data_IF_964239067785
#
_entry.id   IF_964239067785
#
_cell.length_a   1.000
_cell.length_b   1.000
_cell.length_c   1.000
_cell.angle_alpha   90.00
_cell.angle_beta   90.00
_cell.angle_gamma   90.00
#
_symmetry.space_group_name_H-M   'P 1'
#
loop_
_entity.id
_entity.type
_entity.pdbx_description
1 polymer ?
#
# COMPACT_ATOMS: atom_id res chain seq x y z
N UNK A 1 16.59 -7.35 35.89
CA UNK A 1 16.23 -8.14 35.24
C UNK A 1 14.26 -8.61 35.24
N UNK A 2 13.63 -8.39 34.51
CA UNK A 2 12.32 -8.69 34.85
C UNK A 2 12.02 -10.31 33.91
N UNK A 3 11.16 -11.07 34.65
CA UNK A 3 10.63 -12.53 33.99
C UNK A 3 9.76 -12.22 33.10
N UNK A 4 9.84 -12.54 32.35
CA UNK A 4 8.05 -11.77 31.95
C UNK A 4 7.57 -13.24 32.23
N UNK A 5 5.58 -13.07 31.95
CA UNK A 5 5.08 -14.30 32.40
C UNK A 5 3.65 -13.93 31.32
N UNK A 6 3.35 -15.39 30.61
CA UNK A 6 2.07 -15.43 29.40
C UNK A 6 1.12 -14.36 30.45
N UNK A 7 0.61 -14.01 29.25
CA UNK A 7 -0.82 -13.04 30.04
C UNK A 7 -0.77 -11.46 30.92
N UNK A 8 0.72 -11.47 31.35
CA UNK A 8 1.16 -9.95 31.73
C UNK A 8 1.47 -9.19 30.20
N UNK A 9 1.19 -7.73 30.62
CA UNK A 9 1.34 -6.42 29.90
C UNK A 9 3.04 -6.27 30.18
N UNK A 10 3.87 -5.94 28.94
CA UNK A 10 4.83 -5.87 29.19
C UNK A 10 5.14 -4.36 28.30
N UNK A 11 5.75 -3.50 28.43
CA UNK A 11 5.79 -2.34 27.72
C UNK A 11 7.46 -1.73 27.96
N UNK A 12 8.18 -0.91 26.76
CA UNK A 12 9.11 -0.43 26.46
C UNK A 12 8.95 1.30 27.28
N UNK A 13 9.83 1.11 28.25
CA UNK A 13 9.79 2.48 28.81
C UNK A 13 10.16 3.69 27.90
N UNK A 14 11.49 3.61 27.17
CA UNK A 14 12.27 4.56 26.10
C UNK A 14 11.07 4.61 24.81
N UNK A 15 10.84 5.75 24.19
CA UNK A 15 9.83 5.52 23.00
C UNK A 15 8.79 5.12 23.32
N UNK A 16 7.90 5.19 24.83
CA UNK A 16 6.20 4.89 24.70
C UNK A 16 5.90 5.64 24.21
N UNK A 17 5.30 6.51 23.63
CA UNK A 17 5.08 7.58 22.76
C UNK A 17 4.77 6.39 21.65
N UNK A 18 5.51 5.80 21.00
CA UNK A 18 5.34 4.77 20.09
C UNK A 18 4.27 4.24 20.04
N UNK A 19 4.05 3.72 21.06
CA UNK A 19 2.75 2.90 21.33
C UNK A 19 3.72 1.24 21.78
N UNK A 20 5.20 0.54 22.37
CA UNK A 20 5.35 -0.10 22.39
C UNK A 20 4.85 -0.99 23.79
N UNK A 21 3.96 -1.57 23.93
CA UNK A 21 2.98 -2.07 25.05
C UNK A 21 2.19 -3.12 24.07
N UNK A 22 2.46 -4.54 25.10
CA UNK A 22 1.62 -5.72 24.20
C UNK A 22 1.43 -6.48 25.42
N UNK A 23 0.53 -7.64 25.34
CA UNK A 23 0.34 -8.91 26.16
C UNK A 23 1.47 -9.71 25.96
N UNK A 24 1.93 -10.16 27.07
CA UNK A 24 3.11 -11.41 26.55
C UNK A 24 2.53 -12.43 26.40
N UNK A 25 2.56 -13.38 24.50
CA UNK A 25 2.34 -14.32 24.44
C UNK A 25 2.58 -15.18 25.23
N UNK A 26 2.41 -16.75 25.34
CA UNK A 26 2.58 -17.73 25.87
C UNK A 26 3.95 -18.33 25.27
N UNK A 27 4.81 -18.44 24.01
CA UNK A 27 5.83 -18.57 23.79
C UNK A 27 6.54 -17.78 24.46
N UNK A 28 7.04 -16.39 24.92
CA UNK A 28 7.78 -15.55 25.73
C UNK A 28 7.62 -15.81 27.47
N UNK A 29 6.76 -16.89 27.51
CA UNK A 29 6.80 -17.08 28.81
C UNK A 29 8.52 -17.63 29.61
N UNK A 30 8.77 -17.07 30.72
CA UNK A 30 10.01 -16.69 31.34
C UNK A 30 11.58 -16.17 30.46
N UNK A 31 10.83 -15.85 29.68
CA UNK A 31 11.67 -15.01 28.79
C UNK A 31 12.66 -13.69 29.77
N UNK A 32 13.89 -13.12 30.02
CA UNK A 32 13.89 -12.20 30.68
C UNK A 32 14.52 -11.41 29.67
N UNK A 33 13.69 -9.98 30.17
CA UNK A 33 14.00 -8.77 29.68
C UNK A 33 14.81 -7.52 30.61
N UNK A 34 14.97 -6.67 29.68
CA UNK A 34 16.18 -5.51 30.57
C UNK A 34 14.81 -4.97 31.32
N UNK A 35 15.37 -4.51 32.53
CA UNK A 35 14.26 -3.42 33.23
C UNK A 35 13.95 -2.04 32.71
N UNK A 36 14.55 -1.87 31.49
CA UNK A 36 13.31 -1.09 30.84
C UNK A 36 11.99 -1.64 29.62
N UNK A 37 11.90 -2.98 29.95
CA UNK A 37 10.53 -3.64 29.91
C UNK A 37 9.92 -3.71 31.19
N UNK A 38 8.92 -2.92 31.98
CA UNK A 38 8.18 -3.27 33.26
C UNK A 38 7.25 -4.08 32.67
N UNK A 39 6.72 -4.76 33.95
CA UNK A 39 5.73 -5.95 33.36
C UNK A 39 4.59 -5.45 34.43
N UNK A 40 3.28 -5.11 33.78
CA UNK A 40 2.13 -5.47 34.71
C UNK A 40 0.93 -6.72 34.10
N UNK A 41 0.82 -6.92 36.07
CA UNK A 41 -0.08 -8.15 36.19
C UNK A 41 -1.95 -7.79 36.05
N UNK A 42 -2.62 -8.09 34.86
CA UNK A 42 -3.64 -8.06 34.74
C UNK A 42 -4.60 -8.62 35.73
N UNK A 43 -5.68 -7.40 36.03
CA UNK A 43 -6.39 -7.48 37.45
C UNK A 43 -7.42 -8.25 36.67
N UNK A 44 -8.60 -9.24 38.01
CA UNK A 44 -9.47 -10.49 37.54
C UNK A 44 -10.58 -9.68 36.60
N UNK A 45 -10.59 -8.78 36.34
CA UNK A 45 -11.77 -8.05 35.76
C UNK A 45 -11.23 -7.82 34.25
N UNK A 46 -9.79 -7.86 33.97
CA UNK A 46 -9.21 -7.61 32.55
C UNK A 46 -9.35 -9.01 32.43
N UNK A 47 -9.61 -9.53 31.13
CA UNK A 47 -9.93 -10.62 29.71
C UNK A 47 -8.23 -10.15 29.22
N UNK A 48 -6.75 -10.63 29.07
CA UNK A 48 -5.68 -10.94 28.19
C UNK A 48 -6.24 -10.42 26.73
N UNK A 49 -7.06 -11.07 26.33
CA UNK A 49 -7.59 -11.38 24.75
C UNK A 49 -8.01 -10.00 24.15
N UNK A 50 -8.89 -9.27 25.83
CA UNK A 50 -9.48 -7.77 25.54
C UNK A 50 -7.96 -7.31 25.82
N UNK A 51 -7.26 -6.92 26.22
CA UNK A 51 -6.16 -6.36 26.45
C UNK A 51 -5.30 -5.93 25.59
N UNK A 52 -4.87 -7.26 24.43
CA UNK A 52 -4.33 -7.01 23.25
C UNK A 52 -4.88 -6.72 22.50
N UNK A 53 -6.08 -6.18 22.32
CA UNK A 53 -6.85 -5.35 21.83
C UNK A 53 -6.73 -3.38 21.78
N UNK A 54 -6.71 -3.69 23.68
CA UNK A 54 -6.16 -2.10 23.81
C UNK A 54 -4.93 -1.82 23.64
N UNK A 55 -3.86 -2.82 24.09
CA UNK A 55 -2.62 -2.38 23.92
C UNK A 55 -2.49 -1.59 22.19
N UNK A 56 -3.38 -2.25 21.31
CA UNK A 56 -3.15 -1.80 20.13
C UNK A 56 -4.15 -0.67 19.80
N UNK A 57 -4.93 -0.12 20.51
CA UNK A 57 -5.39 1.03 20.41
C UNK A 57 -4.95 2.28 20.38
N UNK A 58 -5.94 3.06 19.07
CA UNK A 58 -4.98 4.78 19.24
C UNK A 58 -5.20 5.42 20.79
N UNK A 59 -6.35 5.11 20.98
CA UNK A 59 -6.49 5.81 22.47
C UNK A 59 -5.57 5.80 23.35
N UNK A 60 -5.32 4.16 23.83
CA UNK A 60 -3.82 4.28 24.63
C UNK A 60 -2.80 5.23 24.32
N UNK A 61 -2.49 4.78 22.69
CA UNK A 61 -0.99 5.17 22.78
C UNK A 61 -0.74 6.75 22.89
N UNK A 62 -2.36 7.50 22.75
CA UNK A 62 -2.68 9.02 22.47
C UNK A 62 -2.44 9.02 24.39
N UNK A 63 -2.97 8.49 25.08
CA UNK A 63 -3.03 8.86 26.72
C UNK A 63 -1.44 8.36 27.38
N UNK A 64 -0.77 7.39 26.45
CA UNK A 64 0.43 7.16 26.89
C UNK A 64 1.62 8.31 26.33
N UNK A 65 1.40 8.75 25.08
CA UNK A 65 2.19 10.20 24.52
C UNK A 65 1.92 11.06 25.45
N UNK A 66 0.55 11.48 25.62
CA UNK A 66 0.30 12.77 26.55
C UNK A 66 1.25 12.48 27.96
N UNK A 67 1.56 11.33 28.46
CA UNK A 67 2.27 11.13 30.40
C UNK A 67 3.57 10.94 30.01
N UNK A 68 3.91 11.38 28.82
CA UNK A 68 5.60 10.95 28.63
C UNK A 68 6.44 11.93 28.87
N UNK A 69 7.56 11.93 30.02
CA UNK A 69 8.50 13.07 30.57
C UNK A 69 9.20 13.29 29.43
N UNK A 70 10.36 14.07 29.46
CA UNK A 70 12.00 14.45 29.06
C UNK A 70 11.65 15.39 27.94
N UNK A 71 12.60 16.51 27.95
CA UNK A 71 13.25 17.61 27.22
C UNK A 71 13.37 16.83 25.15
N UNK A 72 14.06 16.16 25.59
CA UNK A 72 14.89 15.26 24.38
C UNK A 72 14.07 13.96 23.72
N UNK A 73 13.78 14.53 22.36
CA UNK A 73 12.72 13.60 21.80
C UNK A 73 13.22 11.73 21.85
N UNK A 74 14.31 11.28 21.61
CA UNK A 74 14.52 10.04 21.70
C UNK A 74 15.27 9.36 23.00
N UNK A 75 14.85 10.40 24.31
CA UNK A 75 14.93 10.04 25.73
C UNK A 75 13.56 10.42 26.33
N UNK A 76 13.08 10.24 26.12
CA UNK A 76 11.73 10.62 26.43
C UNK A 76 11.01 9.41 26.74
N UNK A 77 10.55 9.38 27.68
CA UNK A 77 9.87 7.75 28.73
C UNK A 77 8.45 7.79 29.50
N UNK A 78 7.71 6.85 29.21
CA UNK A 78 6.61 6.87 29.96
C UNK A 78 6.96 5.75 31.23
N UNK A 79 7.02 6.34 32.73
CA UNK A 79 7.12 5.33 33.86
C UNK A 79 6.27 4.77 34.41
N UNK A 80 6.41 3.52 35.08
CA UNK A 80 5.36 2.22 35.25
C UNK A 80 4.08 3.27 35.82
N UNK A 81 4.22 4.12 37.21
CA UNK A 81 3.07 4.89 37.99
C UNK A 81 2.69 5.97 36.63
N UNK A 82 3.01 6.35 35.72
CA UNK A 82 2.50 6.99 34.60
C UNK A 82 1.37 6.36 33.87
N UNK A 83 1.63 5.00 33.42
CA UNK A 83 0.85 4.29 32.55
C UNK A 83 -0.45 4.10 33.56
N UNK A 84 -0.32 3.82 34.97
CA UNK A 84 -0.82 3.34 35.74
C UNK A 84 -2.33 3.99 36.31
N UNK A 85 -1.98 5.51 36.00
CA UNK A 85 -2.63 6.41 35.82
C UNK A 85 -3.65 7.70 34.61
N UNK A 86 -3.51 6.16 33.85
CA UNK A 86 -4.42 6.12 32.54
C UNK A 86 -5.90 5.35 32.79
N UNK A 87 -6.67 6.25 32.89
CA UNK A 87 -8.37 5.35 32.84
C UNK A 87 -8.68 5.56 31.61
N UNK A 88 -8.89 3.78 31.46
CA UNK A 88 -9.57 3.26 30.58
C UNK A 88 -11.55 2.87 30.81
N UNK A 89 -12.17 3.05 30.19
CA UNK A 89 -13.68 2.27 30.95
C UNK A 89 -13.34 0.67 30.20
N UNK A 90 -13.46 -0.21 31.25
CA UNK A 90 -13.68 -1.58 31.06
C UNK A 90 -14.89 -2.00 31.18
N UNK A 91 -15.28 -2.68 30.46
CA UNK A 91 -16.45 -3.07 30.29
C UNK A 91 -16.83 -4.81 30.62
N UNK A 92 -17.64 -5.12 31.49
CA UNK A 92 -17.93 -6.37 32.17
C UNK A 92 -17.18 -7.50 31.12
N UNK A 93 -16.95 -8.38 31.44
CA UNK A 93 -15.95 -9.58 30.78
C UNK A 93 -16.79 -10.64 30.19
N UNK A 94 -18.01 -10.52 30.16
CA UNK A 94 -18.86 -11.14 28.93
C UNK A 94 -19.41 -9.96 28.35
N UNK A 95 -19.29 -8.59 27.49
CA UNK A 95 -18.80 -7.74 26.97
C UNK A 95 -17.57 -8.02 26.17
N UNK A 96 -16.42 -7.95 27.11
CA UNK A 96 -15.16 -7.77 27.26
C UNK A 96 -14.66 -9.63 25.63
N UNK A 97 -15.57 -10.44 25.74
CA UNK A 97 -15.60 -11.61 25.28
C UNK A 97 -16.26 -11.44 23.82
N UNK A 98 -17.49 -10.88 23.72
CA UNK A 98 -17.70 -10.56 22.63
C UNK A 98 -17.24 -9.15 21.78
N UNK A 99 -16.83 -8.41 22.28
CA UNK A 99 -15.29 -7.88 21.94
C UNK A 99 -14.68 -8.24 21.12
N UNK A 100 -13.51 -9.14 22.14
CA UNK A 100 -12.72 -9.86 21.31
C UNK A 100 -13.38 -11.08 20.00
N UNK A 101 -14.11 -11.52 20.14
CA UNK A 101 -14.99 -12.87 18.88
C UNK A 101 -14.85 -11.86 17.82
N UNK A 102 -15.60 -10.51 18.19
CA UNK A 102 -15.78 -9.79 16.83
C UNK A 102 -14.62 -9.05 16.32
N UNK A 103 -13.43 -8.82 17.19
CA UNK A 103 -11.99 -7.96 16.30
C UNK A 103 -11.51 -9.00 15.81
N UNK A 104 -11.04 -10.19 16.68
CA UNK A 104 -10.31 -11.10 16.00
C UNK A 104 -11.20 -12.35 14.83
N UNK A 105 -12.64 -12.48 15.20
CA UNK A 105 -12.59 -12.63 13.23
C UNK A 105 -12.60 -11.65 12.34
N UNK A 106 -12.61 -10.50 12.64
CA UNK A 106 -12.29 -9.07 11.54
C UNK A 106 -10.63 -9.85 11.23
N UNK A 107 -9.93 -9.50 12.26
CA UNK A 107 -8.48 -10.10 11.91
C UNK A 107 -8.25 -11.43 11.35
N UNK A 108 -8.85 -12.17 11.82
CA UNK A 108 -8.68 -13.27 11.05
C UNK A 108 -9.25 -13.44 9.31
N UNK A 109 -10.16 -12.87 9.08
CA UNK A 109 -10.60 -12.08 7.84
C UNK A 109 -9.48 -11.36 6.81
N UNK A 110 -8.98 -10.79 7.76
CA UNK A 110 -8.33 -9.46 7.08
C UNK A 110 -6.86 -10.28 6.62
N UNK A 111 -6.44 -11.55 7.91
CA UNK A 111 -5.17 -12.50 7.37
C UNK A 111 -5.37 -13.30 5.70
N UNK A 112 -6.67 -13.97 6.36
CA UNK A 112 -6.89 -14.62 4.91
C UNK A 112 -6.94 -13.93 3.49
N UNK A 113 -7.81 -12.65 3.48
CA UNK A 113 -8.03 -11.71 2.48
C UNK A 113 -6.28 -11.52 1.77
N UNK A 114 -5.39 -11.37 2.56
CA UNK A 114 -3.86 -10.85 2.12
C UNK A 114 -3.13 -12.20 2.28
N UNK A 115 -3.46 -13.36 2.37
CA UNK A 115 -2.73 -14.34 2.26
C UNK A 115 -3.07 -15.06 0.65
N UNK A 116 -4.47 -14.57 0.48
CA UNK A 116 -4.79 -14.82 -0.96
C UNK A 116 -4.42 -13.97 -1.82
N UNK A 117 -4.23 -13.01 -1.51
CA UNK A 117 -3.81 -11.83 -2.59
C UNK A 117 -2.36 -12.08 -2.63
N UNK A 118 -1.75 -12.86 -1.78
CA UNK A 118 -0.19 -13.10 -1.91
C UNK A 118 -0.20 -14.73 -2.96
N UNK A 119 -0.90 -15.22 -2.42
CA UNK A 119 -0.60 -16.29 -3.75
C UNK A 119 -1.34 -15.71 -5.01
N UNK A 120 -1.99 -15.30 -5.44
CA UNK A 120 -2.16 -14.35 -6.76
C UNK A 120 -1.15 -13.69 -7.46
N UNK A 121 -0.15 -12.98 -6.01
CA UNK A 121 1.13 -11.86 -6.32
C UNK A 121 1.93 -13.15 -7.11
N UNK A 122 2.09 -14.22 -6.45
CA UNK A 122 3.04 -15.35 -7.20
C UNK A 122 2.49 -15.85 -8.17
N UNK A 123 1.02 -16.17 -8.76
CA UNK A 123 0.59 -16.71 -9.89
C UNK A 123 0.65 -15.55 -10.97
N UNK A 124 0.56 -14.37 -10.50
CA UNK A 124 1.13 -13.05 -11.38
C UNK A 124 2.87 -12.86 -11.69
N UNK A 125 2.89 -13.40 -11.17
CA UNK A 125 4.78 -13.41 -11.89
C UNK A 125 4.98 -14.97 -12.35
N UNK A 126 4.12 -15.97 -11.76
CA UNK A 126 5.03 -17.56 -12.75
C UNK A 126 3.63 -17.24 -14.10
N UNK A 127 3.03 -16.38 -14.66
CA UNK A 127 2.60 -16.18 -15.77
C UNK A 127 3.49 -15.40 -16.42
N UNK A 128 4.08 -14.47 -15.79
CA UNK A 128 4.47 -12.98 -16.49
C UNK A 128 5.94 -13.90 -16.84
N UNK A 129 6.78 -15.20 -16.15
CA UNK A 129 7.61 -16.62 -16.73
C UNK A 129 6.94 -16.94 -17.80
N UNK A 130 5.71 -17.79 -17.49
CA UNK A 130 5.06 -18.66 -19.08
C UNK A 130 5.20 -17.88 -20.38
N UNK A 131 4.82 -15.90 -20.23
CA UNK A 131 5.09 -15.40 -21.53
C UNK A 131 6.68 -15.46 -21.96
N UNK A 132 7.30 -14.85 -21.10
CA UNK A 132 8.71 -14.82 -21.34
C UNK A 132 8.92 -15.92 -22.09
N UNK A 133 8.50 -17.67 -21.45
CA UNK A 133 9.17 -19.24 -22.28
C UNK A 133 8.14 -19.37 -23.83
N UNK A 134 6.79 -18.54 -23.61
CA UNK A 134 6.12 -18.88 -24.93
C UNK A 134 6.82 -17.84 -25.54
N UNK A 135 7.01 -16.49 -25.47
CA UNK A 135 7.73 -15.55 -26.42
C UNK A 135 9.39 -15.56 -26.90
N UNK A 136 9.70 -16.39 -25.84
CA UNK A 136 11.38 -16.88 -26.14
C UNK A 136 12.16 -16.57 -27.42
N UNK A 137 11.07 -17.36 -28.94
CA UNK A 137 11.63 -17.27 -30.05
C UNK A 137 10.67 -16.62 -31.17
N UNK A 138 9.65 -15.82 -30.63
CA UNK A 138 9.00 -14.70 -31.78
C UNK A 138 9.87 -13.75 -31.71
N UNK A 139 9.17 -13.16 -33.46
CA UNK A 139 10.44 -11.79 -33.42
C UNK A 139 9.44 -10.78 -32.57
N UNK A 140 10.69 -9.99 -32.51
CA UNK A 140 10.32 -8.55 -31.61
C UNK A 140 10.56 -7.62 -31.97
N UNK A 141 9.68 -6.47 -31.99
CA UNK A 141 9.64 -5.14 -32.26
C UNK A 141 10.33 -3.92 -31.02
N UNK A 142 11.39 -3.19 -31.39
CA UNK A 142 11.40 -2.22 -30.51
C UNK A 142 10.29 -1.29 -30.57
N UNK A 143 9.50 -1.03 -29.02
CA UNK A 143 8.88 -0.09 -28.60
C UNK A 143 8.73 0.92 -29.52
N UNK A 144 9.36 1.55 -30.08
CA UNK A 144 9.67 3.06 -30.83
C UNK A 144 9.32 3.18 -32.28
N UNK A 145 9.11 1.85 -32.75
CA UNK A 145 8.83 1.52 -34.20
C UNK A 145 7.24 1.26 -34.46
N UNK A 146 6.46 1.11 -32.96
CA UNK A 146 5.03 1.17 -33.46
C UNK A 146 4.44 2.19 -32.14
N UNK A 147 5.08 2.76 -31.11
CA UNK A 147 4.44 3.40 -30.23
C UNK A 147 5.24 5.15 -30.80
N UNK A 148 4.33 6.42 -29.79
CA UNK A 148 4.42 7.59 -29.82
C UNK A 148 5.02 7.81 -28.18
N UNK A 149 6.21 7.72 -27.91
CA UNK A 149 6.97 8.01 -26.14
C UNK A 149 7.14 9.42 -26.57
N UNK A 150 6.45 9.79 -24.73
CA UNK A 150 6.51 11.31 -24.51
C UNK A 150 6.78 11.37 -23.06
N UNK A 151 7.54 12.25 -22.62
CA UNK A 151 8.07 12.44 -21.35
C UNK A 151 7.00 13.60 -21.20
N UNK A 152 6.51 13.91 -19.62
CA UNK A 152 5.67 14.82 -18.66
C UNK A 152 5.96 15.72 -19.26
N UNK A 153 4.93 17.11 -18.35
CA UNK A 153 5.81 18.06 -17.52
C UNK A 153 6.77 18.62 -16.87
N UNK A 154 7.25 19.50 -17.55
CA UNK A 154 8.84 19.38 -16.65
C UNK A 154 8.38 21.59 -15.87
N UNK A 155 8.56 21.23 -14.74
CA UNK A 155 7.97 22.75 -14.29
C UNK A 155 9.03 23.58 -14.69
N UNK A 156 8.55 25.06 -15.15
CA UNK A 156 9.66 26.20 -14.82
C UNK A 156 8.88 27.48 -14.91
N UNK A 157 9.56 27.85 -14.33
CA UNK A 157 8.85 29.47 -13.22
C UNK A 157 8.07 30.35 -14.67
N UNK A 158 8.84 30.50 -15.36
CA UNK A 158 8.60 31.15 -16.58
C UNK A 158 7.00 30.63 -16.88
N UNK A 159 6.43 29.66 -17.12
CA UNK A 159 5.72 29.07 -17.50
C UNK A 159 4.49 29.51 -16.92
N UNK A 160 4.65 29.87 -15.41
CA UNK A 160 3.63 30.70 -14.45
C UNK A 160 3.20 32.18 -14.67
N UNK A 161 4.11 32.60 -15.82
CA UNK A 161 3.88 34.19 -15.62
C UNK A 161 2.80 34.30 -16.63
N UNK A 162 2.44 33.28 -17.85
CA UNK A 162 1.71 33.65 -18.61
C UNK A 162 0.51 33.57 -18.65
N UNK A 163 -0.43 34.29 -18.53
CA UNK A 163 -1.97 34.42 -19.03
C UNK A 163 -3.14 33.72 -19.36
N UNK A 164 -2.55 32.76 -20.14
CA UNK A 164 -3.60 31.50 -20.34
C UNK A 164 -3.44 30.21 -19.35
N UNK A 165 -3.29 30.16 -18.10
CA UNK A 165 -3.28 29.36 -16.88
C UNK A 165 -3.94 28.35 -16.86
N UNK A 166 -4.32 27.56 -16.68
CA UNK A 166 -5.16 26.48 -16.25
C UNK A 166 -4.85 25.78 -15.54
N UNK A 167 -5.76 25.08 -14.85
CA UNK A 167 -5.61 24.05 -13.65
C UNK A 167 -6.14 22.63 -13.76
N UNK A 168 -5.12 21.75 -13.74
CA UNK A 168 -5.43 20.06 -14.12
C UNK A 168 -5.17 19.36 -13.83
N UNK A 169 -5.57 17.81 -13.30
CA UNK A 169 -4.95 16.99 -12.84
C UNK A 169 -3.66 16.28 -13.18
N UNK A 170 -2.68 15.94 -12.32
CA UNK A 170 -1.50 15.34 -12.68
C UNK A 170 -0.83 14.51 -11.82
N UNK A 171 -0.67 13.44 -13.02
CA UNK A 171 -0.25 11.81 -12.55
C UNK A 171 1.30 12.46 -11.78
N UNK A 172 2.16 11.99 -10.16
CA UNK A 172 3.26 11.72 -10.37
C UNK A 172 3.58 10.28 -10.47
N UNK A 173 4.61 9.98 -9.84
CA UNK A 173 5.50 8.80 -9.77
C UNK A 173 4.74 7.84 -9.31
N UNK A 174 4.17 8.66 -7.83
CA UNK A 174 3.59 8.04 -6.81
C UNK A 174 2.29 7.19 -6.99
N UNK A 175 1.83 8.06 -8.37
CA UNK A 175 0.14 7.27 -8.89
C UNK A 175 0.40 6.21 -9.63
N UNK A 176 1.88 5.98 -10.32
CA UNK A 176 2.05 4.52 -11.24
C UNK A 176 2.50 3.83 -10.36
N UNK A 177 1.87 2.55 -10.26
CA UNK A 177 2.14 1.31 -10.00
C UNK A 177 2.44 -0.20 -10.99
N UNK A 178 2.97 -0.66 -10.52
CA UNK A 178 3.04 -1.90 -11.16
C UNK A 178 1.90 -2.23 -11.27
N UNK A 179 0.85 -2.73 -12.32
CA UNK A 179 -0.76 -3.89 -12.23
C UNK A 179 -1.87 -2.52 -12.43
N UNK A 180 -1.66 -1.04 -11.66
CA UNK A 180 -2.67 -0.43 -11.08
C UNK A 180 -2.20 0.93 -11.33
N UNK A 181 -3.07 2.16 -11.35
CA UNK A 181 -3.20 3.21 -10.98
C UNK A 181 -3.41 3.78 -9.79
N UNK A 182 -3.11 4.16 -8.89
CA UNK A 182 -3.30 4.48 -7.35
C UNK A 182 -3.72 6.32 -7.46
N UNK A 183 -5.55 5.93 -7.74
CA UNK A 183 -6.22 7.29 -7.97
C UNK A 183 -6.67 8.01 -6.66
N UNK A 184 -6.18 7.40 -5.08
CA UNK A 184 -6.83 7.66 -3.73
C UNK A 184 -6.55 9.53 -3.93
N UNK A 185 -5.24 9.98 -4.30
CA UNK A 185 -4.78 11.04 -4.50
C UNK A 185 -3.84 11.41 -5.46
N UNK A 186 -4.81 12.86 -6.11
CA UNK A 186 -4.13 13.25 -7.48
C UNK A 186 -4.22 14.81 -7.17
N UNK A 187 -2.70 14.82 -7.74
CA UNK A 187 -2.51 16.58 -7.59
C UNK A 187 -2.92 17.17 -8.50
N UNK A 188 -3.19 18.64 -8.51
CA UNK A 188 -3.28 19.25 -9.21
C UNK A 188 -2.56 20.54 -9.60
N UNK A 189 -2.57 20.63 -11.12
CA UNK A 189 -1.02 21.50 -11.25
C UNK A 189 -1.68 22.89 -12.30
N UNK A 190 -1.07 24.08 -11.90
CA UNK A 190 -1.43 25.12 -13.26
C UNK A 190 -0.23 24.75 -14.58
N UNK A 191 -0.62 24.96 -15.64
CA UNK A 191 0.01 25.25 -16.87
C UNK A 191 -0.77 25.53 -17.83
N UNK A 192 -0.10 25.85 -18.79
CA UNK A 192 -0.36 26.70 -20.20
C UNK A 192 -1.73 25.71 -20.82
N UNK A 193 -2.67 26.77 -21.21
CA UNK A 193 -3.72 25.58 -22.19
C UNK A 193 -2.63 24.63 -23.06
N UNK A 194 -1.65 25.48 -23.99
CA UNK A 194 -1.03 24.60 -25.12
C UNK A 194 -0.29 23.34 -24.24
N UNK A 195 0.24 23.62 -22.98
CA UNK A 195 0.91 22.45 -22.88
C UNK A 195 0.22 21.27 -22.41
N UNK A 196 -0.86 22.12 -21.08
CA UNK A 196 -2.03 20.94 -20.47
C UNK A 196 -2.70 19.87 -21.87
N UNK A 197 -3.04 20.70 -23.20
CA UNK A 197 -3.59 20.17 -24.75
C UNK A 197 -2.38 19.03 -24.94
N UNK A 198 -1.12 19.23 -25.32
CA UNK A 198 0.03 18.38 -25.31
C UNK A 198 0.14 17.66 -24.97
N UNK A 199 0.18 17.46 -23.22
CA UNK A 199 0.43 16.51 -22.44
C UNK A 199 -0.82 15.71 -21.91
N UNK A 200 -1.92 15.84 -22.86
CA UNK A 200 -3.27 15.01 -22.14
C UNK A 200 -3.04 13.85 -22.39
N UNK A 201 -3.58 12.65 -21.33
CA UNK A 201 -3.60 11.26 -21.36
C UNK A 201 -4.70 11.25 -22.69
N UNK A 202 -4.83 9.45 -23.43
CA UNK A 202 -5.85 9.50 -23.74
C UNK A 202 -6.05 8.08 -23.23
N UNK A 203 -7.17 7.15 -23.47
CA UNK A 203 -7.51 5.98 -22.82
C UNK A 203 -6.69 4.85 -23.92
N UNK A 204 -5.72 4.16 -23.44
CA UNK A 204 -4.79 3.17 -24.04
C UNK A 204 -3.51 3.64 -24.20
N UNK A 205 -3.14 4.97 -23.49
CA UNK A 205 -2.04 5.15 -22.86
C UNK A 205 -1.36 4.33 -21.75
N UNK A 206 -0.09 4.00 -22.02
CA UNK A 206 0.66 3.22 -21.39
C UNK A 206 1.52 4.14 -20.37
N UNK A 207 1.71 4.56 -19.42
CA UNK A 207 2.20 5.36 -18.20
C UNK A 207 3.66 4.19 -18.02
N UNK A 208 4.56 4.54 -17.62
CA UNK A 208 5.82 3.92 -17.32
C UNK A 208 7.09 5.06 -16.67
N UNK A 209 7.35 4.32 -15.31
CA UNK A 209 8.31 5.41 -14.33
C UNK A 209 9.43 6.00 -14.67
N UNK A 210 9.93 6.83 -14.89
CA UNK A 210 11.41 7.01 -15.78
C UNK A 210 12.47 6.73 -14.45
N UNK A 211 11.94 6.78 -12.78
CA UNK A 211 13.14 6.15 -11.85
C UNK A 211 12.41 6.35 -10.77
N UNK A 212 13.56 5.99 -9.77
CA UNK A 212 12.78 5.55 -8.29
C UNK A 212 14.07 4.50 -8.00
N UNK A 213 13.77 3.62 -6.73
CA UNK A 213 14.44 2.07 -6.77
C UNK A 213 14.84 1.31 -7.94
N UNK A 214 16.23 0.61 -7.99
CA UNK A 214 16.24 -0.25 -9.26
C UNK A 214 15.04 -1.23 -9.74
N UNK A 215 14.42 -2.11 -8.83
CA UNK A 215 13.40 -2.87 -9.02
C UNK A 215 12.32 -2.25 -9.55
N UNK A 216 11.97 -0.86 -9.40
CA UNK A 216 10.61 0.08 -9.66
C UNK A 216 10.66 0.95 -11.25
N UNK A 217 12.26 0.56 -12.06
CA UNK A 217 12.39 1.27 -13.40
C UNK A 217 10.99 0.36 -13.92
N UNK A 218 10.62 1.42 -14.97
CA UNK A 218 9.56 0.95 -15.80
C UNK A 218 8.18 0.63 -15.47
N UNK A 219 8.04 0.20 -13.95
CA UNK A 219 6.57 -0.15 -13.43
C UNK A 219 5.89 1.01 -14.22
N UNK A 220 4.81 0.59 -14.80
CA UNK A 220 3.51 1.31 -15.35
C UNK A 220 2.01 0.63 -15.64
N UNK A 221 1.61 1.29 -15.80
CA UNK A 221 -0.36 0.60 -15.92
C UNK A 221 -0.78 1.36 -16.80
N UNK A 222 -2.20 0.91 -18.09
CA UNK A 222 -3.05 1.26 -19.18
C UNK A 222 -3.59 2.23 -18.25
N UNK A 223 -3.51 4.08 -19.11
CA UNK A 223 -4.52 5.08 -18.85
C UNK A 223 -6.10 4.82 -19.21
N UNK A 224 -7.10 4.79 -18.78
CA UNK A 224 -8.79 4.57 -18.91
C UNK A 224 -9.41 5.39 -19.18
N UNK A 225 -8.74 6.98 -19.01
CA UNK A 225 -9.83 7.64 -19.23
C UNK A 225 -10.53 8.32 -17.37
N UNK A 226 -9.60 7.59 -16.40
CA UNK A 226 -10.35 7.54 -15.67
C UNK A 226 -10.76 8.95 -14.78
N UNK A 227 -9.50 10.00 -15.21
CA UNK A 227 -10.12 11.43 -15.06
C UNK A 227 -9.84 12.33 -16.32
N UNK A 228 -11.05 13.31 -16.32
CA UNK A 228 -11.08 14.10 -17.53
C UNK A 228 -9.74 15.12 -17.54
N UNK A 229 -8.88 15.18 -18.93
CA UNK A 229 -8.32 16.46 -19.21
C UNK A 229 -6.62 15.93 -18.36
N UNK A 230 -6.66 15.20 -17.66
CA UNK A 230 -5.16 14.54 -16.68
C UNK A 230 -3.92 14.32 -17.67
N UNK A 231 -2.87 15.13 -17.21
CA UNK A 231 -1.57 14.97 -17.46
C UNK A 231 -0.42 14.47 -16.56
N UNK A 232 0.76 14.47 -16.98
CA UNK A 232 1.56 13.71 -15.95
C UNK A 232 2.83 14.24 -16.31
N UNK A 233 3.76 13.83 -15.09
CA UNK A 233 5.18 14.70 -14.47
C UNK A 233 6.00 13.92 -15.49
N UNK A 234 7.16 14.77 -15.24
CA UNK A 234 8.44 14.46 -16.56
C UNK A 234 8.73 13.11 -16.14
N UNK A 235 8.71 12.83 -14.96
CA UNK A 235 9.40 11.61 -14.67
C UNK A 235 8.46 10.16 -14.66
N UNK A 236 7.30 10.29 -15.46
CA UNK A 236 6.32 9.36 -16.57
C UNK A 236 6.31 9.58 -17.52
N UNK A 237 7.10 7.96 -18.20
CA UNK A 237 6.67 8.19 -19.56
C UNK A 237 5.02 8.13 -20.45
N UNK A 238 4.89 8.82 -21.00
CA UNK A 238 3.38 8.52 -21.74
C UNK A 238 3.75 7.47 -23.00
N UNK A 239 3.61 6.12 -22.98
CA UNK A 239 3.65 5.30 -24.36
C UNK A 239 2.24 5.09 -24.86
N UNK A 240 2.11 5.44 -25.95
CA UNK A 240 0.80 5.70 -26.91
C UNK A 240 1.10 4.76 -28.39
N UNK A 241 0.07 3.58 -28.23
CA UNK A 241 0.08 2.44 -29.14
C UNK A 241 -0.26 3.58 -30.45
N UNK A 242 0.31 3.17 -31.46
CA UNK A 242 0.35 3.90 -33.04
C UNK A 242 0.39 2.74 -33.72
N UNK A 243 0.18 1.61 -34.02
CA UNK A 243 0.01 0.38 -34.76
C UNK A 243 -0.88 -0.42 -33.99
N UNK A 244 -1.82 -0.73 -35.00
CA UNK A 244 -3.35 -1.48 -34.34
C UNK A 244 -2.87 -2.85 -34.10
N UNK A 245 -1.71 -3.71 -34.37
CA UNK A 245 -1.05 -4.93 -34.45
C UNK A 245 -1.03 -4.88 -32.67
N UNK A 246 -1.09 -3.99 -31.97
CA UNK A 246 0.03 -4.24 -30.84
C UNK A 246 -1.42 -3.82 -30.02
N UNK A 247 -1.35 -4.64 -28.90
CA UNK A 247 -2.53 -3.80 -27.79
C UNK A 247 -1.77 -3.25 -26.32
N UNK A 248 -2.29 -2.14 -25.74
CA UNK A 248 -1.81 -1.18 -25.17
C UNK A 248 -1.92 -2.31 -23.76
N UNK A 249 -2.51 -2.97 -23.07
CA UNK A 249 -3.14 -3.77 -22.16
C UNK A 249 -1.52 -4.92 -21.85
N UNK A 250 -1.49 -5.29 -23.38
CA UNK A 250 -0.33 -6.55 -23.35
C UNK A 250 1.09 -5.72 -23.36
N UNK A 251 1.20 -4.80 -24.00
CA UNK A 251 2.41 -3.66 -23.61
C UNK A 251 2.66 -3.93 -22.03
N UNK A 252 1.59 -3.08 -21.46
CA UNK A 252 1.39 -3.12 -19.81
C UNK A 252 1.71 -4.31 -19.54
N UNK A 253 1.84 -5.45 -19.53
CA UNK A 253 1.81 -6.48 -18.84
C UNK A 253 3.15 -7.22 -19.04
N UNK A 254 3.37 -6.69 -20.56
CA UNK A 254 4.84 -7.54 -20.70
C UNK A 254 6.23 -6.22 -20.02
N UNK A 255 6.15 -5.10 -20.32
CA UNK A 255 6.35 -4.25 -19.28
C UNK A 255 6.77 -4.23 -17.75
N UNK A 256 5.39 -4.78 -17.58
CA UNK A 256 5.98 -5.20 -15.75
C UNK A 256 6.27 -6.28 -15.29
N UNK A 257 6.14 -7.91 -16.37
CA UNK A 257 6.57 -8.69 -16.04
C UNK A 257 8.36 -8.75 -17.18
N UNK A 258 8.33 -9.44 -17.83
CA UNK A 258 10.03 -8.92 -18.38
C UNK A 258 10.62 -7.82 -18.18
N UNK A 259 9.48 -6.89 -19.00
CA UNK A 259 10.53 -5.04 -18.43
C UNK A 259 11.18 -5.01 -17.53
N UNK A 260 10.71 -5.60 -16.39
CA UNK A 260 11.53 -5.51 -14.73
C UNK A 260 12.85 -5.83 -15.09
N UNK A 261 13.44 -6.96 -15.69
CA UNK A 261 14.28 -7.09 -15.64
C UNK A 261 14.91 -6.57 -16.75
N UNK A 262 14.58 -6.39 -17.75
CA UNK A 262 15.05 -5.61 -18.85
C UNK A 262 15.64 -3.95 -18.77
N UNK A 263 14.28 -3.43 -17.82
CA UNK A 263 14.99 -2.08 -17.47
C UNK A 263 15.69 -1.98 -16.05
N UNK A 264 15.92 -3.22 -15.43
CA UNK A 264 16.64 -3.38 -14.27
C UNK A 264 18.57 -3.46 -15.28
N UNK A 265 18.29 -4.27 -15.93
CA UNK A 265 19.54 -4.46 -16.91
C UNK A 265 20.24 -3.25 -17.95
N UNK A 266 19.23 -1.82 -18.12
CA UNK A 266 19.81 -1.31 -19.37
C UNK A 266 19.13 0.10 -18.47
N UNK A 267 18.87 0.00 -17.41
CA UNK A 267 18.96 0.87 -17.00
C UNK A 267 20.42 1.52 -16.11
N UNK A 268 20.81 3.09 -16.21
CA UNK A 268 21.19 3.94 -15.39
C UNK A 268 21.32 3.71 -14.23
N UNK A 269 22.26 3.66 -13.10
CA UNK A 269 22.23 4.24 -11.80
C UNK A 269 23.56 5.08 -11.17
N UNK A 270 23.48 6.51 -10.66
CA UNK A 270 23.42 7.51 -10.42
C UNK A 270 23.68 7.66 -9.39
N UNK A 271 24.47 7.83 -8.15
CA UNK A 271 24.17 8.17 -7.02
C UNK A 271 23.12 8.16 -6.10
N UNK A 272 22.93 6.60 -6.30
CA UNK A 272 21.75 5.85 -5.16
C UNK A 272 20.30 6.37 -5.67
N UNK A 273 19.96 6.92 -7.13
CA UNK A 273 18.66 6.78 -7.97
C UNK A 273 18.97 5.76 -9.00
N UNK A 274 18.21 4.81 -9.46
CA UNK A 274 18.42 4.17 -10.68
C UNK A 274 17.46 5.22 -11.91
N UNK A 275 17.62 4.99 -12.77
CA UNK A 275 16.54 5.59 -14.10
C UNK A 275 16.43 4.86 -15.62
N UNK A 276 15.75 5.15 -16.29
CA UNK A 276 15.67 4.75 -17.49
C UNK A 276 15.27 6.13 -18.44
N UNK A 277 16.38 5.95 -19.57
CA UNK A 277 15.99 7.00 -20.14
C UNK A 277 14.88 6.93 -21.72
N UNK A 278 14.86 7.94 -22.19
CA UNK A 278 13.76 7.56 -23.36
C UNK A 278 14.63 6.97 -24.71
N UNK A 279 15.82 6.97 -24.70
CA UNK A 279 16.66 5.45 -25.63
C UNK A 279 16.45 4.62 -25.26
N UNK A 280 16.60 4.09 -23.25
CA UNK A 280 16.30 2.79 -23.33
C UNK A 280 15.22 2.60 -23.65
N UNK A 281 14.29 3.27 -23.18
CA UNK A 281 12.55 2.59 -23.60
C UNK A 281 12.83 2.64 -25.15
N UNK A 282 12.77 3.57 -25.77
CA UNK A 282 12.29 2.80 -27.20
C UNK A 282 13.13 1.68 -27.88
N UNK A 283 14.28 1.40 -27.26
CA UNK A 283 14.46 -0.24 -27.60
C UNK A 283 14.09 -1.08 -27.01
N UNK A 284 13.38 -0.47 -25.85
CA UNK A 284 12.31 -2.01 -25.31
C UNK A 284 11.80 -3.42 -25.95
N UNK A 285 12.25 -4.50 -26.13
CA UNK A 285 11.89 -4.97 -27.12
C UNK A 285 10.52 -5.76 -26.71
N UNK A 286 9.52 -6.09 -27.45
CA UNK A 286 7.41 -6.23 -27.59
C UNK A 286 7.75 -7.07 -28.65
N UNK A 287 7.13 -8.39 -28.35
CA UNK A 287 6.58 -9.67 -28.86
C UNK A 287 5.95 -9.03 -30.33
N UNK A 288 6.30 -9.59 -31.36
CA UNK A 288 5.78 -9.14 -32.14
C UNK A 288 4.42 -10.14 -33.00
N UNK A 289 3.42 -10.85 -32.16
CA UNK A 289 2.22 -11.86 -32.27
C UNK A 289 0.94 -10.98 -32.59
N UNK A 290 0.50 -12.34 -33.01
CA UNK A 290 -1.09 -11.41 -33.19
C UNK A 290 -1.58 -11.43 -32.14
N UNK A 291 -2.63 -10.04 -32.63
CA UNK A 291 -3.25 -8.87 -31.38
C UNK A 291 -4.10 -9.52 -30.51
N UNK A 292 -4.50 -11.04 -31.15
CA UNK A 292 -5.58 -11.61 -30.53
C UNK A 292 -4.89 -12.94 -29.41
N UNK A 293 -3.84 -13.24 -29.27
CA UNK A 293 -3.12 -13.66 -28.67
C UNK A 293 -2.36 -12.58 -27.96
N UNK A 294 -2.24 -11.26 -28.15
CA UNK A 294 -1.56 -10.32 -27.16
C UNK A 294 -3.14 -9.99 -26.14
N UNK A 295 -4.25 -9.74 -26.62
CA UNK A 295 -5.30 -9.76 -26.13
C UNK A 295 -5.40 -10.85 -24.73
N UNK A 296 -5.12 -12.27 -25.33
CA UNK A 296 -5.65 -13.37 -24.53
C UNK A 296 -4.70 -12.79 -23.06
N UNK A 297 -3.51 -13.03 -23.36
CA UNK A 297 -2.17 -12.76 -22.49
C UNK A 297 -2.56 -11.57 -21.31
N UNK A 298 -3.11 -10.36 -21.82
CA UNK A 298 -3.65 -9.09 -20.98
C UNK A 298 -4.50 -9.48 -20.32
N UNK A 299 -5.71 -10.18 -20.85
CA UNK A 299 -6.81 -10.43 -20.27
C UNK A 299 -6.40 -11.70 -18.86
N UNK A 300 -5.70 -12.53 -19.10
CA UNK A 300 -5.12 -13.35 -18.12
C UNK A 300 -5.04 -12.54 -16.62
N UNK A 301 -3.20 -11.99 -17.94
CA UNK A 301 -2.74 -11.17 -16.44
C UNK A 301 -3.53 -9.85 -15.59
N UNK A 302 -4.34 -9.53 -16.26
CA UNK A 302 -5.62 -8.52 -16.03
C UNK A 302 -6.47 -8.88 -14.81
N UNK A 303 -7.01 -10.05 -15.31
CA UNK A 303 -7.50 -10.68 -14.30
C UNK A 303 -7.40 -10.99 -12.99
N UNK A 304 -5.77 -11.46 -12.63
CA UNK A 304 -5.09 -11.66 -11.53
C UNK A 304 -4.91 -10.98 -11.07
N UNK A 305 -4.69 -9.49 -11.50
CA UNK A 305 -4.15 -8.10 -10.64
C UNK A 305 -5.14 -7.47 -10.80
N UNK A 306 -6.42 -7.47 -10.52
CA UNK A 306 -7.82 -6.98 -10.74
C UNK A 306 -8.14 -7.76 -9.75
N UNK A 307 -8.63 -8.84 -9.20
CA UNK A 307 -8.83 -9.67 -8.50
C UNK A 307 -7.79 -9.61 -7.14
N UNK A 308 -6.34 -9.49 -6.99
CA UNK A 308 -5.47 -9.30 -6.68
C UNK A 308 -5.19 -7.80 -5.66
N UNK A 309 -6.30 -7.41 -6.43
CA UNK A 309 -5.90 -5.39 -5.61
C UNK A 309 -7.45 -5.28 -5.41
N UNK A 310 -8.63 -5.77 -5.48
CA UNK A 310 -10.13 -6.05 -4.89
C UNK A 310 -9.89 -6.78 -3.38
N UNK A 311 -9.11 -8.11 -3.32
CA UNK A 311 -8.70 -8.45 -1.65
C UNK A 311 -8.19 -7.86 -1.00
N UNK A 312 -6.67 -7.01 -1.50
CA UNK A 312 -5.97 -5.44 -0.94
C UNK A 312 -7.13 -4.39 -0.80
N UNK A 313 -8.00 -3.95 -1.45
CA UNK A 313 -9.18 -3.28 -1.01
C UNK A 313 -9.83 -3.84 -0.05
N UNK A 314 -10.26 -4.62 0.18
CA UNK A 314 -11.17 -5.34 1.07
C UNK A 314 -10.48 -5.30 2.32
N UNK A 315 -9.53 -5.71 2.12
CA UNK A 315 -8.21 -5.90 3.68
C UNK A 315 -8.20 -4.45 4.34
N UNK A 316 -7.87 -3.47 3.33
CA UNK A 316 -8.02 -2.33 3.73
C UNK A 316 -8.89 -1.68 4.29
N UNK A 317 -10.52 -1.87 3.80
CA UNK A 317 -11.63 -1.57 3.98
C UNK A 317 -11.87 -2.39 5.68
N UNK A 318 -11.49 -3.15 5.72
CA UNK A 318 -11.90 -4.01 7.07
C UNK A 318 -10.88 -3.77 8.13
N UNK A 319 -9.43 -3.11 7.86
CA UNK A 319 -8.80 -2.62 8.99
C UNK A 319 -9.47 -1.28 9.44
N UNK A 320 -10.06 -0.28 8.11
CA UNK A 320 -10.74 1.01 8.61
C UNK A 320 -11.66 1.03 9.19
N UNK A 321 -12.71 0.02 9.09
CA UNK A 321 -13.80 -0.35 9.78
C UNK A 321 -12.87 -0.94 11.56
N UNK A 322 -12.62 -1.71 11.40
CA UNK A 322 -11.55 -2.14 12.66
C UNK A 322 -11.05 -1.71 13.48
N UNK A 323 -10.32 -0.34 13.03
CA UNK A 323 -9.78 0.31 13.82
C UNK A 323 -11.03 1.75 14.31
N UNK A 324 -12.35 1.79 13.27
CA UNK A 324 -13.29 2.63 13.48
C UNK A 324 -13.95 1.77 15.15
N UNK A 325 -14.46 0.89 14.87
CA UNK A 325 -15.23 -0.70 15.85
C UNK A 325 -14.08 -0.47 17.19
N UNK A 326 -13.03 -0.34 17.28
CA UNK A 326 -11.77 -0.85 18.53
C UNK A 326 -11.99 0.95 18.83
N UNK A 327 -12.29 1.97 17.81
CA UNK A 327 -12.21 3.12 18.54
C UNK A 327 -13.02 3.31 19.57
N UNK A 328 -14.62 3.09 18.51
CA UNK A 328 -16.10 3.21 19.16
C UNK A 328 -15.84 2.60 20.38
N UNK A 329 -15.75 1.29 20.56
CA UNK A 329 -16.02 0.37 21.70
C UNK A 329 -15.53 0.99 22.85
N UNK A 330 -13.91 1.59 22.53
CA UNK A 330 -13.43 2.03 24.22
C UNK A 330 -13.98 3.27 23.94
N UNK A 331 -14.74 3.94 23.43
CA UNK A 331 -15.04 5.49 23.79
C UNK A 331 -16.27 5.52 24.19
N UNK A 332 -16.97 4.01 24.40
CA UNK A 332 -18.07 3.62 24.55
C UNK A 332 -19.17 4.93 23.79
N UNK A 333 -18.93 5.19 22.30
CA UNK A 333 -19.97 5.54 21.25
C UNK A 333 -20.66 4.35 20.55
N UNK A 334 -20.28 3.32 20.88
CA UNK A 334 -20.68 1.70 20.78
C UNK A 334 -20.86 0.90 22.14
N UNK A 335 -22.15 0.81 22.21
CA UNK A 335 -22.25 -0.05 23.03
C UNK A 335 -22.79 -1.42 22.64
N UNK A 336 -22.11 -2.78 22.82
CA UNK A 336 -22.81 -4.14 22.96
C UNK A 336 -23.59 -4.33 24.01
N UNK A 337 -24.97 -4.33 23.80
CA UNK A 337 -26.37 -4.74 24.71
C UNK A 337 -26.25 -5.97 24.70
N UNK A 338 -26.22 -6.75 25.95
CA UNK A 338 -26.53 -7.76 26.24
C UNK A 338 -27.86 -8.44 26.82
N UNK A 339 -28.72 -8.42 26.06
CA UNK A 339 -30.12 -8.82 25.97
C UNK A 339 -29.96 -10.81 25.72
N UNK A 340 -30.80 -10.50 27.42
CA UNK A 340 -30.65 -12.38 27.47
C UNK A 340 -31.05 -13.28 26.32
N UNK A 341 -29.97 -14.44 26.56
CA UNK A 341 -30.91 -15.22 25.95
C UNK A 341 -31.13 -15.99 27.47
N UNK A 342 -32.29 -15.28 27.16
CA UNK A 342 -33.27 -16.38 28.93
C UNK A 342 -35.21 -15.95 28.39
N UNK A 343 -34.99 -16.69 27.00
CA UNK A 343 -36.46 -17.33 27.02
C UNK A 343 -36.71 -18.91 26.35
N UNK A 344 -36.20 -19.75 27.09
CA UNK A 344 -36.89 -20.82 25.96
C UNK A 344 -36.22 -22.00 27.12
N UNK A 345 -37.35 -21.90 28.04
CA UNK A 345 -37.88 -23.27 28.72
C UNK A 345 -38.63 -24.09 27.96
#
# INVERSE_FOLDING_TARGET
MNVLRADQVVMRKLTAWEGPIAVVPAEFDGFVASNEFPTFTLGPELMPDWMRHVCRSPRLWAEMKNRVSGTVQRRKRLNPEQLLQIQLPIPPREVQARIVEVLDSVDAQIVALEAEADVLDELWWALGREMVTVFGDVAMAPLASFCDISGGLTKNKKDLDQPDLVEVPYLRVANVHRRHLNLSEVAMIKTTRAKADKLRLQSGDVLMNEGGDKDKLGRGHVWEDQIPDCIHQNHVFRVRVTDRRFDPHFLSAWGNTFGREWFETFGTQTTGIASINRATLSRFPVPDVPVAVQQDWAGRIGAVAETMESLRGQARSLRATRASLVSGLLDQSITINIESVEQGV
#
